data_IF_201232026468
#
_entry.id   IF_201232026468
#
_cell.length_a   1.000
_cell.length_b   1.000
_cell.length_c   1.000
_cell.angle_alpha   90.00
_cell.angle_beta   90.00
_cell.angle_gamma   90.00
#
_symmetry.space_group_name_H-M   'P 1'
#
loop_
_entity.id
_entity.type
_entity.pdbx_description
1 polymer ?
#
# COMPACT_ATOMS: atom_id res chain seq x y z
N UNK A 1 -13.18 -19.01 8.11
CA UNK A 1 -12.95 -17.32 8.47
C UNK A 1 -12.48 -16.63 9.22
N UNK A 2 -11.68 -15.33 9.08
CA UNK A 2 -10.84 -14.65 9.43
C UNK A 2 -12.00 -13.47 10.42
N UNK A 3 -11.56 -13.38 11.60
CA UNK A 3 -12.47 -12.77 12.59
C UNK A 3 -11.91 -11.61 13.45
N UNK A 4 -10.68 -12.35 13.92
CA UNK A 4 -9.52 -11.24 14.94
C UNK A 4 -8.46 -10.76 13.76
N UNK A 5 -8.81 -10.07 12.77
CA UNK A 5 -7.71 -9.38 11.98
C UNK A 5 -7.93 -8.24 12.84
N UNK A 6 -6.45 -7.30 12.97
CA UNK A 6 -6.64 -5.99 13.09
C UNK A 6 -7.36 -5.31 12.27
N UNK A 7 -8.71 -4.05 12.42
CA UNK A 7 -9.41 -3.28 11.65
C UNK A 7 -8.90 -3.19 10.70
N UNK A 8 -7.84 -2.56 10.90
CA UNK A 8 -6.75 -1.47 9.69
C UNK A 8 -6.70 -2.39 8.46
N UNK A 9 -6.42 -3.91 8.59
CA UNK A 9 -6.13 -4.87 7.49
C UNK A 9 -7.07 -5.77 7.67
N UNK A 10 -8.40 -5.33 7.90
CA UNK A 10 -9.30 -5.84 7.50
C UNK A 10 -9.55 -5.84 6.16
N UNK A 11 -9.50 -5.45 5.41
CA UNK A 11 -9.91 -5.16 3.90
C UNK A 11 -8.97 -6.11 3.09
N UNK A 12 -9.38 -6.59 2.19
CA UNK A 12 -8.42 -7.58 1.51
C UNK A 12 -7.49 -7.15 0.67
N UNK A 13 -7.89 -5.43 0.27
CA UNK A 13 -7.15 -4.72 -0.29
C UNK A 13 -5.93 -4.29 0.15
N UNK A 14 -6.31 -4.09 1.18
CA UNK A 14 -5.03 -4.15 2.20
C UNK A 14 -3.83 -4.85 2.88
N UNK A 15 -4.44 -5.96 3.04
CA UNK A 15 -3.59 -6.90 2.89
C UNK A 15 -2.60 -7.49 1.89
N UNK A 16 -3.42 -7.01 0.75
CA UNK A 16 -2.94 -7.73 -0.47
C UNK A 16 -1.60 -6.09 -0.90
N UNK A 17 -1.93 -5.08 -0.40
CA UNK A 17 -0.99 -4.04 -0.48
C UNK A 17 0.17 -4.34 0.29
N UNK A 18 0.03 -5.32 1.38
CA UNK A 18 1.28 -4.66 2.60
C UNK A 18 1.51 -6.36 2.05
N UNK A 19 1.07 -7.02 1.44
CA UNK A 19 1.92 -8.54 1.30
C UNK A 19 2.68 -8.24 0.00
N UNK A 20 2.62 -7.49 -0.80
CA UNK A 20 3.30 -6.88 -1.96
C UNK A 20 4.63 -5.92 -1.53
N UNK A 21 4.34 -5.12 -0.58
CA UNK A 21 5.43 -4.33 0.16
C UNK A 21 6.04 -5.07 1.51
N UNK A 22 6.22 -6.09 1.33
CA UNK A 22 6.83 -6.63 2.42
C UNK A 22 7.86 -7.42 1.88
N UNK A 23 7.17 -7.80 0.39
CA UNK A 23 8.19 -8.56 -0.65
C UNK A 23 9.60 -7.84 -0.93
N UNK A 24 9.42 -6.69 -1.26
CA UNK A 24 10.53 -5.61 -2.23
C UNK A 24 10.50 -4.34 -0.84
N UNK A 25 11.48 -3.88 -1.89
CA UNK A 25 11.94 -2.49 -1.16
C UNK A 25 10.96 -1.19 -0.98
N UNK A 26 10.37 -1.20 -2.51
CA UNK A 26 9.65 -0.31 -2.75
C UNK A 26 8.73 -0.50 -3.72
N UNK A 27 7.73 -0.41 -3.98
CA UNK A 27 6.73 -0.31 -5.07
C UNK A 27 5.90 0.62 -5.55
N UNK A 28 5.92 1.12 -7.22
CA UNK A 28 4.93 2.15 -7.27
C UNK A 28 3.35 1.86 -7.36
N UNK A 29 2.73 3.45 -7.41
CA UNK A 29 1.06 2.98 -7.42
C UNK A 29 0.68 2.17 -8.52
N UNK A 30 1.05 2.19 -9.30
CA UNK A 30 0.73 1.53 -10.88
C UNK A 30 1.34 0.47 -10.75
N UNK A 31 2.20 -0.42 -10.59
CA UNK A 31 2.45 -1.95 -9.98
C UNK A 31 1.55 -2.22 -9.08
N UNK A 32 1.60 -1.76 -8.02
CA UNK A 32 0.42 -2.10 -6.79
C UNK A 32 -0.83 -2.03 -7.08
N UNK A 33 -1.12 -1.32 -7.96
CA UNK A 33 -2.38 -1.52 -8.78
C UNK A 33 -2.81 -2.30 -9.67
N UNK A 34 -2.03 -2.50 -10.80
CA UNK A 34 -2.27 -3.76 -11.47
C UNK A 34 -2.10 -5.18 -11.00
N UNK A 35 -1.01 -5.14 -9.78
CA UNK A 35 -0.77 -6.51 -8.74
C UNK A 35 -2.58 -6.30 -7.90
N UNK A 36 -2.77 -5.74 -7.62
CA UNK A 36 -4.35 -5.96 -6.46
C UNK A 36 -5.41 -5.97 -7.71
N UNK A 37 -5.33 -5.19 -8.98
CA UNK A 37 -6.56 -5.41 -9.65
C UNK A 37 -7.55 -4.25 -8.70
N UNK A 38 -6.89 -3.45 -8.10
CA UNK A 38 -8.20 -2.32 -8.01
C UNK A 38 -8.22 -1.00 -8.16
N UNK A 39 -9.91 -0.25 -8.47
CA UNK A 39 -9.50 0.75 -9.13
C UNK A 39 -8.52 1.91 -8.23
N UNK A 40 -8.17 2.82 -9.38
CA UNK A 40 -6.63 3.78 -8.60
C UNK A 40 -7.85 4.57 -7.25
N UNK A 41 -8.82 4.98 -7.24
CA UNK A 41 -9.78 5.54 -5.90
C UNK A 41 -9.52 5.31 -5.00
N UNK A 42 -10.26 3.29 -4.67
CA UNK A 42 -9.89 2.84 -3.86
C UNK A 42 -8.47 2.10 -3.35
N UNK A 43 -7.66 2.24 -4.26
CA UNK A 43 -6.14 2.03 -3.74
C UNK A 43 -5.70 3.27 -2.61
N UNK A 44 -6.06 4.39 -3.68
CA UNK A 44 -5.50 5.75 -2.91
C UNK A 44 -5.81 5.70 -1.54
N UNK A 45 -7.49 5.32 -1.09
CA UNK A 45 -7.71 5.42 0.11
C UNK A 45 -7.32 4.20 1.01
N UNK A 46 -6.69 3.79 0.59
CA UNK A 46 -6.56 2.11 1.01
C UNK A 46 -4.52 2.30 1.77
N UNK A 47 -3.75 2.88 0.24
CA UNK A 47 -2.88 3.71 1.04
C UNK A 47 -2.91 4.54 1.68
N UNK A 48 -3.71 5.40 1.87
CA UNK A 48 -3.69 6.68 2.71
C UNK A 48 -4.10 5.98 4.36
N UNK A 49 -5.00 5.24 4.40
CA UNK A 49 -4.72 4.45 5.56
C UNK A 49 -3.88 3.78 6.37
N UNK A 50 -2.74 3.10 5.56
CA UNK A 50 -2.10 2.53 5.99
C UNK A 50 -0.87 3.47 6.31
N UNK A 51 -1.00 4.69 5.68
CA UNK A 51 0.13 5.59 5.84
C UNK A 51 -0.32 6.11 7.06
N UNK A 52 -1.29 6.66 7.38
CA UNK A 52 -1.44 7.32 8.74
C UNK A 52 -1.50 6.38 9.85
N UNK A 53 -1.74 5.15 9.47
CA UNK A 53 -1.03 4.03 10.78
C UNK A 53 0.08 3.98 10.85
N UNK A 54 0.87 4.17 10.16
CA UNK A 54 2.03 4.35 9.95
C UNK A 54 3.10 2.63 9.57
N UNK A 55 2.01 2.23 8.90
CA UNK A 55 2.64 0.83 8.43
C UNK A 55 3.26 1.07 7.22
N UNK A 56 3.22 1.79 6.14
CA UNK A 56 3.75 2.37 5.20
C UNK A 56 4.02 3.31 5.48
N UNK A 57 4.67 4.31 4.10
CA UNK A 57 5.49 5.19 3.86
C UNK A 57 4.78 5.89 2.24
N UNK A 58 4.24 6.48 1.74
CA UNK A 58 4.09 7.18 0.66
C UNK A 58 4.62 8.33 0.17
N UNK A 59 5.31 8.31 -0.29
CA UNK A 59 6.39 9.37 -1.06
C UNK A 59 6.12 9.77 -2.60
N UNK A 60 5.33 10.78 -3.32
CA UNK A 60 4.84 11.42 -4.11
C UNK A 60 5.55 12.36 -4.71
N UNK A 61 6.62 12.29 -6.09
CA UNK A 61 7.96 12.08 -6.79
C UNK A 61 7.37 12.42 -8.54
N UNK A 62 8.02 12.42 -8.85
CA UNK A 62 8.62 12.59 -10.17
C UNK A 62 9.62 11.66 -11.18
N UNK A 63 8.92 11.13 -12.37
CA UNK A 63 9.56 10.11 -12.71
C UNK A 63 10.20 10.50 -14.35
N UNK A 64 10.95 11.03 -14.37
CA UNK A 64 10.76 11.69 -15.58
C UNK A 64 9.74 13.08 -15.60
N UNK A 65 9.12 13.08 -16.55
CA UNK A 65 7.89 13.91 -16.65
C UNK A 65 6.62 13.95 -15.62
N UNK A 66 6.84 12.57 -15.74
CA UNK A 66 5.43 11.83 -15.17
C UNK A 66 5.17 11.36 -13.66
N UNK A 67 4.10 12.20 -12.67
CA UNK A 67 4.01 12.15 -11.37
C UNK A 67 4.33 10.62 -11.09
N UNK A 68 4.70 10.17 -9.97
CA UNK A 68 5.28 8.81 -9.26
C UNK A 68 5.11 8.55 -8.10
N UNK A 69 4.39 8.05 -7.68
CA UNK A 69 4.05 7.83 -6.41
C UNK A 69 4.59 6.50 -5.85
N UNK A 70 5.56 6.31 -4.90
CA UNK A 70 6.32 5.08 -4.47
C UNK A 70 6.22 5.36 -2.97
N UNK A 71 5.32 3.71 -2.90
CA UNK A 71 4.79 3.63 -1.53
C UNK A 71 6.23 2.20 -0.57
N UNK A 72 6.41 2.42 0.19
CA UNK A 72 7.45 1.62 1.41
C UNK A 72 6.93 0.94 2.48
N UNK A 73 7.30 -0.52 2.77
CA UNK A 73 6.97 -0.72 3.99
C UNK A 73 7.53 -0.33 5.19
N UNK A 74 7.05 -0.23 6.39
CA UNK A 74 7.83 0.11 7.79
C UNK A 74 8.19 -0.85 8.55
N UNK A 75 8.79 -0.61 9.44
CA UNK A 75 9.29 -1.45 10.94
C UNK A 75 7.90 -2.12 11.24
N UNK A 76 7.14 -0.85 11.95
CA UNK A 76 5.79 -1.05 12.30
C UNK A 76 4.52 -2.60 11.17
N UNK A 77 5.01 -1.90 9.93
CA UNK A 77 4.48 -2.80 9.17
C UNK A 77 4.95 -4.17 8.86
N UNK A 78 6.03 -4.30 8.91
CA UNK A 78 6.93 -5.58 9.06
C UNK A 78 6.19 -6.32 10.35
N UNK A 79 6.11 -5.94 11.52
CA UNK A 79 6.32 -6.37 12.74
C UNK A 79 4.64 -6.38 12.45
#
# INVERSE_FOLDING_TARGET
>A
MFKKLNPLLHSELRLAVMSILVGVDEADFVYIRKQTGATAGNLSVQLDKLSEAGYITVEKGFKGKKPCTTCRVTEAGIS
#
